data_IF_257682621326
#
_entry.id   IF_257682621326
#
_cell.length_a   1.000
_cell.length_b   1.000
_cell.length_c   1.000
_cell.angle_alpha   90.00
_cell.angle_beta   90.00
_cell.angle_gamma   90.00
#
_symmetry.space_group_name_H-M   'P 1'
#
loop_
_entity.id
_entity.type
_entity.pdbx_description
1 polymer ?
#
# COMPACT_ATOMS: atom_id res chain seq x y z
N UNK A 1 -11.73 -65.51 -22.41
CA UNK A 1 -12.82 -64.73 -21.78
C UNK A 1 -11.72 -64.12 -20.53
N UNK A 2 -10.87 -64.43 -19.80
CA UNK A 2 -10.02 -63.52 -19.01
C UNK A 2 -9.27 -62.01 -19.19
N UNK A 3 -8.81 -62.00 -20.41
CA UNK A 3 -8.23 -60.90 -20.71
C UNK A 3 -9.33 -59.42 -21.14
N UNK A 4 -10.80 -59.96 -21.72
CA UNK A 4 -11.57 -59.08 -21.63
C UNK A 4 -12.18 -58.33 -20.11
N UNK A 5 -12.56 -59.72 -19.53
CA UNK A 5 -13.09 -59.34 -17.96
C UNK A 5 -12.19 -58.04 -17.22
N UNK A 6 -10.79 -58.23 -17.33
CA UNK A 6 -9.97 -57.94 -16.96
C UNK A 6 -9.73 -56.39 -17.31
N UNK A 7 -9.65 -55.99 -18.42
CA UNK A 7 -9.70 -54.58 -18.75
C UNK A 7 -11.08 -54.01 -19.49
N UNK A 8 -12.25 -54.63 -19.20
CA UNK A 8 -13.35 -53.76 -18.33
C UNK A 8 -13.24 -53.64 -16.78
N UNK A 9 -12.82 -54.50 -16.04
CA UNK A 9 -12.93 -53.97 -14.90
C UNK A 9 -11.41 -52.51 -14.18
N UNK A 10 -10.89 -52.79 -15.08
CA UNK A 10 -9.63 -51.55 -14.97
C UNK A 10 -10.15 -50.60 -15.76
N UNK A 11 -11.07 -50.68 -16.69
CA UNK A 11 -12.05 -49.39 -17.35
C UNK A 11 -13.18 -48.43 -16.46
N UNK A 12 -13.84 -49.56 -15.65
CA UNK A 12 -14.22 -48.90 -14.25
C UNK A 12 -13.70 -48.53 -13.05
N UNK A 13 -12.71 -49.36 -12.87
CA UNK A 13 -11.57 -48.09 -12.01
C UNK A 13 -11.49 -46.94 -11.90
N UNK A 14 -11.01 -46.87 -13.52
CA UNK A 14 -10.30 -45.69 -14.10
C UNK A 14 -11.98 -44.52 -13.95
N UNK A 15 -12.58 -45.00 -14.48
CA UNK A 15 -14.27 -44.66 -14.12
C UNK A 15 -14.59 -43.69 -12.51
N UNK A 16 -14.61 -44.46 -12.11
CA UNK A 16 -14.50 -44.35 -10.46
C UNK A 16 -13.43 -43.28 -9.80
N UNK A 17 -12.13 -43.65 -10.17
CA UNK A 17 -11.49 -42.34 -9.87
C UNK A 17 -11.42 -41.32 -10.71
N UNK A 18 -11.86 -41.08 -11.63
CA UNK A 18 -12.31 -39.76 -12.02
C UNK A 18 -13.01 -39.30 -12.03
N UNK A 19 -14.13 -39.57 -11.64
CA UNK A 19 -15.48 -38.84 -10.47
C UNK A 19 -15.07 -38.63 -9.13
N UNK A 20 -14.26 -38.90 -8.54
CA UNK A 20 -13.33 -38.44 -7.11
C UNK A 20 -12.90 -37.49 -7.29
N UNK A 21 -12.11 -37.26 -8.62
CA UNK A 21 -11.26 -35.98 -9.12
C UNK A 21 -12.17 -34.94 -8.70
N UNK A 22 -13.11 -35.42 -9.19
CA UNK A 22 -14.20 -34.22 -9.88
C UNK A 22 -14.70 -33.41 -8.75
N UNK A 23 -15.16 -34.64 -7.84
CA UNK A 23 -16.20 -34.20 -7.18
C UNK A 23 -14.97 -33.71 -5.79
N UNK A 24 -13.42 -33.86 -6.10
CA UNK A 24 -12.38 -33.10 -4.81
C UNK A 24 -12.25 -31.97 -5.23
N UNK A 25 -12.14 -32.03 -6.78
CA UNK A 25 -12.09 -30.38 -7.17
C UNK A 25 -12.90 -29.54 -6.60
N UNK A 26 -14.74 -30.06 -6.82
CA UNK A 26 -15.75 -29.05 -6.96
C UNK A 26 -15.65 -28.70 -5.31
N UNK A 27 -14.94 -29.97 -4.36
CA UNK A 27 -15.16 -28.98 -2.73
C UNK A 27 -13.90 -28.28 -2.87
N UNK A 28 -12.94 -28.38 -3.72
CA UNK A 28 -11.85 -27.17 -2.94
C UNK A 28 -12.61 -25.89 -4.18
N UNK A 29 -13.25 -25.60 -4.82
CA UNK A 29 -13.82 -24.97 -4.94
C UNK A 29 -14.69 -23.90 -4.12
N UNK A 30 -15.61 -24.99 -3.38
CA UNK A 30 -16.65 -24.55 -2.73
C UNK A 30 -16.10 -24.02 -1.18
N UNK A 31 -14.48 -24.89 -1.17
CA UNK A 31 -14.21 -24.23 0.19
C UNK A 31 -13.16 -22.81 -0.02
N UNK A 32 -12.99 -22.26 -1.32
CA UNK A 32 -11.98 -21.24 -1.99
C UNK A 32 -13.26 -20.40 -1.88
N UNK A 33 -14.36 -20.47 -2.20
CA UNK A 33 -15.46 -19.69 -2.28
C UNK A 33 -15.98 -19.06 -0.38
N UNK A 34 -15.78 -20.21 0.06
CA UNK A 34 -16.65 -20.10 1.64
C UNK A 34 -15.39 -19.50 2.74
N UNK A 35 -13.97 -19.75 2.37
CA UNK A 35 -13.39 -19.03 2.46
C UNK A 35 -13.08 -17.45 2.58
N UNK A 36 -13.52 -16.99 1.06
CA UNK A 36 -13.28 -15.64 0.92
C UNK A 36 -14.53 -15.05 1.23
N UNK A 37 -15.84 -15.45 1.66
CA UNK A 37 -17.06 -14.96 2.26
C UNK A 37 -16.89 -14.41 3.76
N UNK A 38 -15.67 -15.09 4.45
CA UNK A 38 -15.27 -14.51 5.56
C UNK A 38 -14.22 -13.78 5.96
N UNK A 39 -13.20 -13.25 4.83
CA UNK A 39 -11.94 -12.87 5.68
C UNK A 39 -12.33 -11.26 4.91
N UNK A 40 -12.65 -10.57 4.38
CA UNK A 40 -12.87 -9.68 3.48
C UNK A 40 -13.50 -8.16 4.16
N UNK A 41 -13.25 -8.26 6.15
CA UNK A 41 -13.69 -6.50 6.15
C UNK A 41 -12.77 -5.90 7.36
N UNK A 42 -11.70 -7.13 7.54
CA UNK A 42 -10.48 -5.57 8.60
C UNK A 42 -10.09 -4.87 7.48
N UNK A 43 -9.80 -3.69 8.06
CA UNK A 43 -8.93 -2.71 7.46
C UNK A 43 -7.30 -3.08 8.00
N UNK A 44 -6.42 -3.35 7.10
CA UNK A 44 -5.10 -3.45 7.44
C UNK A 44 -4.05 -2.05 6.93
N UNK A 45 -3.85 -1.04 8.26
CA UNK A 45 -2.95 0.06 8.00
C UNK A 45 -1.39 -0.59 8.85
N UNK A 46 -0.49 0.00 8.22
CA UNK A 46 0.59 -0.31 8.42
C UNK A 46 1.51 1.02 8.59
N UNK A 47 2.39 1.18 9.89
CA UNK A 47 3.52 2.43 10.32
C UNK A 47 3.19 3.73 9.11
N UNK A 48 0.76 4.13 9.95
CA UNK A 48 0.69 5.47 9.47
C UNK A 48 1.92 6.28 10.77
N UNK A 49 1.91 7.22 9.83
CA UNK A 49 2.34 8.45 10.74
C UNK A 49 1.08 9.00 11.77
N UNK A 50 1.38 9.93 12.60
CA UNK A 50 0.87 10.35 13.64
C UNK A 50 -0.46 11.37 13.51
N UNK A 51 -1.70 11.21 13.62
CA UNK A 51 -2.37 12.42 12.92
C UNK A 51 -2.22 13.88 13.05
N UNK A 52 -2.27 13.92 11.46
CA UNK A 52 -1.72 15.55 11.89
C UNK A 52 -2.65 16.50 12.35
N UNK A 53 -2.19 17.12 13.40
CA UNK A 53 -3.08 17.85 14.46
C UNK A 53 -3.33 19.43 13.37
N UNK A 54 -2.06 20.21 12.45
CA UNK A 54 -2.16 21.29 12.02
C UNK A 54 -1.68 21.24 10.66
N UNK A 55 -2.85 21.51 9.76
CA UNK A 55 -2.93 21.54 8.47
C UNK A 55 -3.70 22.78 7.90
N UNK A 56 -2.96 23.86 7.37
CA UNK A 56 -3.61 25.49 6.51
C UNK A 56 -3.35 25.29 5.40
N UNK A 57 -4.20 25.74 4.78
CA UNK A 57 -4.57 26.40 3.56
C UNK A 57 -4.07 25.35 2.38
N UNK A 58 -4.04 23.90 2.55
CA UNK A 58 -3.30 22.90 1.08
C UNK A 58 -4.86 21.87 1.23
N UNK A 59 -6.30 22.66 1.20
CA UNK A 59 -7.41 21.49 1.15
C UNK A 59 -7.60 21.23 -0.18
N UNK A 60 -7.36 21.91 -1.56
CA UNK A 60 -7.19 21.85 -3.20
C UNK A 60 -6.06 21.27 -3.00
N UNK A 61 -4.74 20.99 -2.66
CA UNK A 61 -4.17 20.31 -2.71
C UNK A 61 -4.46 18.36 -2.26
N UNK A 62 -4.88 18.55 -1.05
CA UNK A 62 -5.87 17.38 -0.90
C UNK A 62 -6.87 16.80 -1.87
N UNK A 63 -7.46 17.33 -2.32
CA UNK A 63 -8.38 17.22 -3.44
C UNK A 63 -7.96 16.78 -4.51
N UNK A 64 -6.70 17.25 -5.44
CA UNK A 64 -6.22 16.97 -6.35
C UNK A 64 -5.97 15.96 -6.18
N UNK A 65 -4.79 15.99 -4.89
CA UNK A 65 -4.41 13.72 -5.10
C UNK A 65 -5.87 13.10 -4.73
N UNK A 66 -6.77 13.38 -4.05
CA UNK A 66 -7.90 12.72 -4.14
C UNK A 66 -8.18 12.04 -5.45
N UNK A 67 -8.31 13.09 -6.50
CA UNK A 67 -9.33 13.00 -7.58
C UNK A 67 -8.14 12.13 -8.31
N UNK A 68 -6.87 12.86 -8.46
CA UNK A 68 -5.51 11.86 -9.03
C UNK A 68 -5.54 10.15 -9.20
N UNK A 69 -5.58 9.87 -7.60
CA UNK A 69 -5.23 8.80 -7.12
C UNK A 69 -6.83 7.59 -7.89
N UNK A 70 -7.43 8.64 -7.81
CA UNK A 70 -9.28 7.78 -8.41
C UNK A 70 -9.06 7.70 -9.23
N UNK A 71 -8.72 8.22 -10.79
CA UNK A 71 -8.28 8.11 -12.20
C UNK A 71 -7.07 7.21 -12.21
N UNK A 72 -6.69 6.28 -11.38
CA UNK A 72 -6.13 5.08 -11.36
C UNK A 72 -3.94 5.91 -11.49
N UNK A 73 -3.59 7.17 -11.42
CA UNK A 73 -2.62 7.81 -11.27
C UNK A 73 -2.04 7.58 -10.28
N UNK A 74 -0.56 7.19 -10.48
CA UNK A 74 -0.04 7.47 -9.13
C UNK A 74 1.04 8.60 -9.59
N UNK A 75 0.95 9.13 -8.20
CA UNK A 75 1.26 10.49 -7.73
C UNK A 75 2.54 10.50 -7.13
N UNK A 76 3.27 11.82 -7.78
CA UNK A 76 4.71 12.11 -6.50
C UNK A 76 4.49 13.41 -6.15
N UNK A 77 4.51 13.75 -4.80
CA UNK A 77 4.62 15.01 -3.98
C UNK A 77 5.84 15.19 -4.14
N UNK A 78 6.21 16.15 -5.07
CA UNK A 78 7.92 17.11 -5.34
C UNK A 78 7.64 18.24 -5.20
N UNK A 79 8.80 19.12 -4.46
CA UNK A 79 9.16 20.28 -4.37
C UNK A 79 10.63 20.70 -3.77
N UNK A 80 11.40 21.39 -3.77
CA UNK A 80 12.79 22.06 -2.68
C UNK A 80 12.39 22.22 -1.54
N UNK A 81 13.14 21.37 -0.83
CA UNK A 81 12.80 21.38 0.95
C UNK A 81 11.68 21.22 1.64
N UNK A 82 11.71 21.46 2.81
CA UNK A 82 10.63 20.77 4.04
C UNK A 82 9.60 21.63 3.94
N UNK A 83 8.78 21.81 2.72
CA UNK A 83 7.54 22.84 2.63
C UNK A 83 6.36 21.41 2.54
N UNK A 84 6.95 20.38 4.11
CA UNK A 84 5.74 19.23 4.48
C UNK A 84 5.19 18.62 3.07
N UNK A 85 5.57 18.02 2.67
CA UNK A 85 5.46 16.59 1.52
C UNK A 85 4.80 15.97 2.47
N UNK A 86 5.62 15.23 3.51
CA UNK A 86 5.48 13.71 4.09
C UNK A 86 4.12 14.38 4.99
N UNK A 87 3.82 15.63 5.89
CA UNK A 87 2.87 15.85 6.73
C UNK A 87 1.61 16.26 5.18
N UNK A 88 1.51 16.53 4.08
CA UNK A 88 0.50 16.38 3.14
C UNK A 88 0.04 15.05 3.45
N UNK A 89 0.89 14.13 2.76
CA UNK A 89 0.70 13.18 3.00
C UNK A 89 0.34 12.05 3.66
N UNK A 90 0.46 12.16 5.29
CA UNK A 90 0.19 12.04 6.36
C UNK A 90 -1.24 12.44 6.45
N UNK A 91 -1.65 13.50 6.40
CA UNK A 91 -3.29 14.29 6.10
C UNK A 91 -3.93 13.76 4.96
N UNK A 92 -3.69 13.61 3.98
CA UNK A 92 -4.02 12.98 3.14
C UNK A 92 -4.31 11.22 3.16
N UNK A 93 -3.73 10.57 4.47
CA UNK A 93 -4.61 9.47 4.64
C UNK A 93 -5.04 9.33 5.83
N UNK A 94 -4.80 10.74 6.96
CA UNK A 94 -5.89 10.73 7.75
C UNK A 94 -7.84 11.33 7.30
N UNK A 95 -7.40 11.81 6.15
CA UNK A 95 -8.93 12.05 5.87
C UNK A 95 -9.60 10.87 4.65
N UNK A 96 -8.68 9.96 4.22
CA UNK A 96 -9.05 9.31 3.26
C UNK A 96 -8.64 7.88 3.73
N UNK A 97 -8.16 7.79 4.74
CA UNK A 97 -8.02 5.96 4.94
C UNK A 97 -9.18 5.03 5.10
N UNK A 98 -10.25 5.41 5.55
CA UNK A 98 -11.79 4.86 5.18
C UNK A 98 -11.90 4.02 3.79
N UNK A 99 -11.47 4.67 2.54
CA UNK A 99 -12.15 4.60 1.40
C UNK A 99 -11.07 2.99 1.28
N UNK A 100 -9.64 2.81 1.99
CA UNK A 100 -8.92 2.09 1.70
C UNK A 100 -9.17 0.87 2.65
N UNK A 101 -8.73 -0.18 2.17
CA UNK A 101 -8.93 -1.34 3.00
C UNK A 101 -7.43 -1.90 3.40
N UNK A 102 -6.42 -1.96 2.76
CA UNK A 102 -4.83 -1.67 3.14
C UNK A 102 -4.31 -0.22 2.47
N UNK A 103 -3.59 0.37 3.85
CA UNK A 103 -2.00 1.47 3.38
C UNK A 103 -1.67 0.85 4.39
N UNK A 104 -0.42 1.05 3.42
CA UNK A 104 1.11 0.88 3.54
C UNK A 104 1.97 2.03 3.69
N UNK A 105 2.72 2.50 4.98
CA UNK A 105 3.76 3.69 4.77
C UNK A 105 5.08 3.29 4.94
N UNK A 106 6.05 2.92 3.60
CA UNK A 106 6.87 2.80 3.70
C UNK A 106 8.63 4.00 3.39
N UNK A 107 9.40 4.09 3.93
CA UNK A 107 10.34 4.54 3.92
C UNK A 107 11.78 3.74 2.90
N UNK A 108 11.28 4.85 1.68
CA UNK A 108 12.20 4.46 0.41
C UNK A 108 13.88 4.97 0.92
N UNK A 109 14.40 5.43 1.73
CA UNK A 109 15.56 5.22 2.10
C UNK A 109 16.02 3.57 3.19
N UNK A 110 14.73 3.24 3.23
CA UNK A 110 15.08 2.08 4.02
C UNK A 110 14.32 0.93 2.91
N UNK A 111 13.94 0.90 1.74
CA UNK A 111 12.49 0.16 1.09
C UNK A 111 13.06 -1.05 1.62
N UNK A 112 14.00 -1.97 1.11
CA UNK A 112 14.45 -3.43 1.30
C UNK A 112 13.83 -3.87 2.82
N UNK A 113 14.48 -3.01 3.56
CA UNK A 113 14.03 -3.53 5.25
C UNK A 113 13.21 -3.27 5.44
N UNK A 114 12.14 -1.92 5.40
CA UNK A 114 10.93 -1.99 6.06
C UNK A 114 10.13 -2.70 4.90
N UNK A 115 10.06 -3.02 3.73
CA UNK A 115 9.44 -4.40 2.61
C UNK A 115 9.39 -5.74 4.17
N UNK A 116 10.65 -5.75 3.67
CA UNK A 116 10.77 -7.26 4.79
C UNK A 116 10.08 -7.49 6.15
N UNK A 117 10.53 -5.87 6.72
CA UNK A 117 9.90 -5.43 8.04
C UNK A 117 8.12 -5.85 8.29
N UNK A 118 7.32 -5.01 6.75
CA UNK A 118 6.19 -5.60 6.82
C UNK A 118 5.46 -6.73 6.25
N UNK A 119 6.24 -7.78 5.46
CA UNK A 119 6.14 -8.76 5.12
C UNK A 119 5.97 -9.74 6.56
N UNK A 120 7.29 -9.65 7.30
CA UNK A 120 6.81 -10.40 8.32
C UNK A 120 6.05 -10.12 9.60
N UNK A 121 5.76 -9.04 9.59
CA UNK A 121 4.49 -8.90 10.72
C UNK A 121 3.48 -9.03 9.76
N UNK A 122 2.71 -9.59 8.77
CA UNK A 122 1.91 -9.81 8.40
C UNK A 122 2.11 -11.65 8.25
N UNK A 123 3.06 -11.97 8.62
CA UNK A 123 3.19 -13.59 8.91
C UNK A 123 3.65 -14.14 7.88
N UNK A 124 4.56 -13.50 6.64
CA UNK A 124 5.10 -13.72 5.70
C UNK A 124 6.07 -14.27 5.89
N UNK A 125 6.99 -14.34 6.49
CA UNK A 125 8.24 -14.73 7.43
C UNK A 125 8.60 -16.44 6.68
N UNK A 126 7.74 -17.08 6.49
CA UNK A 126 8.01 -18.56 6.02
C UNK A 126 8.03 -18.27 4.69
N UNK A 127 7.91 -17.12 3.65
CA UNK A 127 7.64 -16.83 2.70
C UNK A 127 9.14 -16.09 1.83
N UNK A 128 9.88 -15.98 2.86
CA UNK A 128 10.74 -14.64 3.01
C UNK A 128 12.28 -15.98 3.07
N UNK A 129 12.87 -15.58 1.89
CA UNK A 129 14.30 -16.27 2.45
C UNK A 129 15.72 -15.67 3.26
N UNK A 130 16.39 -16.23 3.35
CA UNK A 130 17.39 -15.66 4.41
C UNK A 130 17.96 -14.40 4.11
N UNK A 131 18.08 -14.16 2.80
CA UNK A 131 18.68 -12.90 2.00
C UNK A 131 17.71 -12.88 0.62
N UNK A 132 16.50 -11.95 0.97
CA UNK A 132 15.80 -11.96 -0.17
C UNK A 132 16.45 -11.17 -1.25
N UNK A 133 16.16 -11.32 -1.93
CA UNK A 133 16.35 -10.05 -3.40
C UNK A 133 15.10 -8.71 -3.46
N UNK A 134 14.73 -7.58 -3.93
CA UNK A 134 14.30 -6.98 -3.75
C UNK A 134 12.68 -6.82 -4.90
N UNK A 135 13.33 -8.10 -6.07
CA UNK A 135 12.01 -8.26 -6.53
C UNK A 135 11.38 -9.68 -5.95
N UNK A 136 12.10 -10.31 -5.10
CA UNK A 136 11.12 -11.29 -4.11
C UNK A 136 10.47 -10.65 -3.28
N UNK A 137 10.88 -9.64 -2.48
CA UNK A 137 9.85 -8.71 -1.29
C UNK A 137 8.62 -8.63 -2.04
N UNK A 138 9.10 -7.69 -3.33
CA UNK A 138 7.96 -7.07 -3.69
C UNK A 138 7.33 -7.74 -4.23
N UNK A 139 7.17 -8.95 -5.32
CA UNK A 139 6.49 -10.24 -5.48
C UNK A 139 6.02 -10.69 -4.40
N UNK A 140 6.11 -11.08 -3.07
CA UNK A 140 5.08 -11.42 -1.92
C UNK A 140 4.21 -10.13 -1.54
N UNK A 141 4.90 -8.65 -1.44
CA UNK A 141 4.61 -7.45 -0.86
C UNK A 141 3.05 -7.18 -1.80
N UNK A 142 3.43 -7.77 -3.29
CA UNK A 142 2.17 -7.54 -3.96
C UNK A 142 0.94 -8.50 -4.19
N UNK A 143 1.48 -9.65 -4.03
CA UNK A 143 1.04 -10.92 -3.58
C UNK A 143 -0.41 -10.80 -2.37
N UNK A 144 -0.10 -9.59 -1.16
CA UNK A 144 -0.62 -9.65 -0.09
C UNK A 144 -1.67 -8.53 0.10
N UNK A 145 -0.85 -7.52 -0.88
CA UNK A 145 -1.60 -6.13 -0.68
C UNK A 145 -2.88 -5.90 -1.70
N UNK A 146 -2.66 -6.73 -2.88
CA UNK A 146 -3.50 -7.44 -3.80
C UNK A 146 -5.15 -8.04 -3.55
N UNK A 147 -4.70 -8.79 -2.44
CA UNK A 147 -5.87 -9.72 -1.77
C UNK A 147 -7.04 -8.61 -1.41
N UNK A 148 -8.57 -9.35 -1.32
CA UNK A 148 -9.52 -8.71 -1.18
C UNK A 148 -9.78 -7.81 -2.05
N UNK A 149 -11.32 -7.10 -2.15
CA UNK A 149 -12.24 -6.67 -2.67
C UNK A 149 -12.35 -4.71 -2.93
N UNK A 150 -11.41 -4.65 -1.89
CA UNK A 150 -11.52 -3.02 -1.75
C UNK A 150 -9.66 -2.56 -1.95
N UNK A 151 -10.08 -0.45 -2.64
CA UNK A 151 -8.57 -0.41 -3.06
C UNK A 151 -7.64 -0.56 -1.67
N UNK A 152 -6.64 -0.22 -2.26
CA UNK A 152 -5.15 -0.61 -1.60
C UNK A 152 -4.10 1.28 -1.97
N UNK A 153 -3.56 1.44 -0.80
CA UNK A 153 -2.70 2.67 -0.84
C UNK A 153 -1.28 2.21 -0.60
N UNK A 154 -0.16 2.43 -1.57
CA UNK A 154 1.00 2.73 -0.58
C UNK A 154 1.31 4.08 -0.93
N UNK A 155 2.32 4.32 0.36
CA UNK A 155 2.74 5.70 0.47
C UNK A 155 4.55 5.46 0.63
N UNK A 156 4.87 5.65 -0.34
CA UNK A 156 6.57 5.28 -0.41
C UNK A 156 7.52 7.07 -0.19
N UNK A 157 7.81 6.92 1.51
CA UNK A 157 7.83 8.44 1.51
C UNK A 157 9.65 8.25 1.67
N UNK A 158 10.12 9.86 1.32
CA UNK A 158 11.28 10.03 1.05
C UNK A 158 12.28 9.85 0.33
N UNK A 159 11.72 9.82 -1.07
CA UNK A 159 12.52 8.90 -1.97
C UNK A 159 13.24 10.33 -2.43
N UNK A 160 14.36 9.91 -1.75
CA UNK A 160 15.82 10.57 -1.89
C UNK A 160 16.78 10.92 -3.25
N UNK A 161 16.79 9.31 -3.87
CA UNK A 161 17.29 8.78 -5.29
C UNK A 161 16.70 8.04 -5.80
N UNK A 162 17.11 7.69 -7.45
CA UNK A 162 16.56 6.85 -8.30
C UNK A 162 17.42 5.72 -8.70
N UNK A 163 16.94 4.85 -7.77
CA UNK A 163 17.78 3.43 -7.91
C UNK A 163 17.29 2.15 -8.80
N UNK A 164 17.54 1.93 -9.19
CA UNK A 164 17.03 0.46 -9.31
C UNK A 164 16.07 -0.13 -9.01
N UNK A 165 16.16 -0.30 -7.25
CA UNK A 165 15.32 -0.90 -6.96
C UNK A 165 13.75 0.12 -6.54
N UNK A 166 13.95 1.07 -6.53
CA UNK A 166 12.90 2.19 -6.19
C UNK A 166 12.48 1.97 -7.16
N UNK A 167 12.65 2.11 -8.44
CA UNK A 167 12.27 2.42 -10.14
C UNK A 167 11.23 0.76 -10.18
N UNK A 168 12.17 0.08 -10.00
CA UNK A 168 11.87 -1.36 -10.61
C UNK A 168 10.13 -1.45 -9.02
N UNK A 169 10.34 -0.90 -8.31
CA UNK A 169 9.11 -1.54 -7.04
C UNK A 169 7.99 -0.52 -7.64
N UNK A 170 8.08 1.11 -8.33
CA UNK A 170 7.24 1.99 -8.45
C UNK A 170 6.75 1.16 -9.97
N UNK A 171 7.28 0.63 -10.78
CA UNK A 171 6.74 -0.11 -12.16
C UNK A 171 5.75 -0.88 -12.01
N UNK A 172 5.85 -2.02 -11.11
CA UNK A 172 5.46 -2.95 -9.91
C UNK A 172 3.88 -3.01 -9.71
N UNK A 173 3.99 -1.75 -9.30
CA UNK A 173 3.02 -1.10 -8.00
C UNK A 173 2.22 -0.31 -8.59
N UNK A 174 2.55 0.98 -9.44
CA UNK A 174 1.90 2.21 -9.81
C UNK A 174 0.46 1.40 -10.72
N UNK A 175 0.81 0.56 -11.14
CA UNK A 175 -0.50 0.04 -12.30
C UNK A 175 -1.63 -0.93 -11.57
N UNK A 176 -1.54 -1.09 -10.51
CA UNK A 176 -2.05 -2.49 -9.53
C UNK A 176 -2.66 -1.91 -8.01
N UNK A 177 -2.22 -0.48 -7.97
CA UNK A 177 -2.15 0.36 -6.24
C UNK A 177 -2.13 1.48 -6.71
N UNK A 178 -2.98 2.21 -5.78
CA UNK A 178 -2.82 3.77 -5.13
C UNK A 178 -1.95 4.12 -5.12
N UNK A 179 -0.35 4.96 -5.86
CA UNK A 179 0.76 5.10 -4.94
C UNK A 179 0.89 6.37 -4.93
N UNK A 180 1.14 6.90 -3.65
CA UNK A 180 1.41 8.57 -3.51
C UNK A 180 2.89 8.02 -3.03
N UNK A 181 3.94 9.22 -3.30
CA UNK A 181 5.16 9.12 -3.21
C UNK A 181 5.81 10.55 -2.64
N UNK A 182 6.26 10.96 -1.70
CA UNK A 182 7.22 12.20 -1.55
C UNK A 182 8.62 11.99 -1.95
N UNK A 183 8.69 13.31 -2.55
CA UNK A 183 10.19 13.41 -2.82
C UNK A 183 11.06 14.53 -3.38
N UNK A 184 11.75 15.16 -3.40
CA UNK A 184 12.56 16.33 -3.42
C UNK A 184 13.37 16.11 -4.97
N UNK A 185 13.36 15.41 -5.37
CA UNK A 185 13.84 15.26 -7.21
C UNK A 185 12.26 15.26 -7.66
N UNK A 186 12.71 15.80 -9.19
CA UNK A 186 11.75 16.22 -10.53
C UNK A 186 12.00 15.02 -11.28
N UNK A 187 11.05 15.21 -12.10
CA UNK A 187 10.80 14.76 -13.52
C UNK A 187 10.17 12.93 -13.24
N UNK A 188 9.19 13.01 -12.64
CA UNK A 188 8.42 12.17 -11.89
C UNK A 188 7.35 11.47 -13.33
N UNK A 189 7.80 12.30 -14.18
CA UNK A 189 6.51 11.88 -15.23
C UNK A 189 7.53 10.48 -16.21
N UNK A 190 8.79 11.04 -16.70
CA UNK A 190 9.31 9.85 -16.69
C UNK A 190 9.54 8.62 -16.33
N UNK A 191 9.06 8.38 -15.04
CA UNK A 191 8.58 6.89 -14.41
C UNK A 191 7.53 6.45 -14.22
N UNK A 192 6.60 7.51 -15.30
CA UNK A 192 4.82 7.37 -15.22
C UNK A 192 4.15 7.92 -13.94
N UNK A 193 4.67 8.65 -13.13
CA UNK A 193 3.86 9.82 -12.36
C UNK A 193 3.23 10.73 -12.53
N UNK A 194 1.92 11.22 -12.28
CA UNK A 194 1.63 12.56 -11.99
C UNK A 194 2.21 13.19 -11.05
N UNK A 195 3.41 14.21 -11.35
CA UNK A 195 3.66 15.09 -10.63
C UNK A 195 2.83 16.46 -9.85
N UNK A 196 3.05 16.63 -8.53
CA UNK A 196 2.24 17.63 -7.94
C UNK A 196 3.38 18.27 -7.22
N UNK A 197 3.55 19.60 -7.58
CA UNK A 197 4.52 20.83 -7.04
C UNK A 197 3.45 21.25 -5.71
N UNK A 198 4.30 20.98 -4.31
CA UNK A 198 3.84 20.92 -3.11
C UNK A 198 4.18 22.67 -2.40
N UNK A 199 3.15 23.67 -2.72
CA UNK A 199 3.89 24.90 -3.04
C UNK A 199 4.02 25.28 -1.55
N UNK A 200 5.14 26.72 -1.41
CA UNK A 200 5.76 27.17 -0.19
C UNK A 200 4.31 27.52 0.43
N UNK A 201 4.19 27.83 1.67
CA UNK A 201 2.95 28.70 2.46
C UNK A 201 3.27 30.20 1.84
N UNK A 202 1.93 30.57 1.76
CA UNK A 202 1.93 31.92 1.53
C UNK A 202 1.48 32.58 3.14
N UNK A 203 2.24 33.67 2.98
CA UNK A 203 1.92 34.52 4.94
C UNK A 203 0.91 34.50 5.27
N UNK A 204 0.01 34.46 4.53
CA UNK A 204 -1.50 33.94 5.71
C UNK A 204 -1.37 32.97 6.25
N UNK A 205 -0.96 31.97 5.69
CA UNK A 205 -0.92 30.28 6.09
C UNK A 205 -0.19 30.55 7.02
N UNK A 206 1.42 30.95 6.75
CA UNK A 206 2.30 30.91 8.18
C UNK A 206 2.04 31.49 9.28
N UNK A 207 1.43 32.53 9.24
CA UNK A 207 0.87 33.00 10.20
C UNK A 207 0.20 32.51 11.11
N UNK A 208 -1.10 31.59 10.29
CA UNK A 208 -2.30 30.91 11.18
C UNK A 208 -1.41 29.37 11.42
N UNK A 209 -0.29 28.52 10.64
CA UNK A 209 0.62 27.77 11.69
C UNK A 209 1.27 28.47 12.71
N UNK A 210 1.56 29.53 12.60
CA UNK A 210 2.53 30.13 14.17
C UNK A 210 2.00 30.25 14.91
N UNK A 211 0.68 30.77 14.70
CA UNK A 211 -0.35 31.44 15.65
C UNK A 211 -0.67 30.29 16.78
N UNK A 212 -1.08 29.27 15.60
CA UNK A 212 -2.14 27.95 16.20
C UNK A 212 -0.58 27.50 17.02
N UNK A 213 0.85 27.09 16.76
CA UNK A 213 1.54 26.15 17.52
C UNK A 213 2.33 27.28 18.85
N UNK A 214 2.02 28.26 18.64
CA UNK A 214 2.08 29.01 19.64
C UNK A 214 1.05 28.93 20.52
N UNK A 215 -0.07 29.02 20.10
CA UNK A 215 -0.78 28.68 21.17
C UNK A 215 -1.16 27.21 21.63
N UNK A 216 -0.81 26.40 21.30
CA UNK A 216 -1.07 25.12 21.99
C UNK A 216 0.48 24.61 22.59
N UNK A 217 1.62 25.46 21.92
CA UNK A 217 2.52 25.20 23.43
C UNK A 217 2.46 25.75 24.62
N UNK A 218 1.31 27.30 24.92
CA UNK A 218 1.11 27.45 26.14
C UNK A 218 0.37 26.72 26.85
N UNK A 219 -0.64 26.14 26.44
CA UNK A 219 -1.30 25.26 26.75
C UNK A 219 -0.85 24.20 27.27
N UNK A 220 -0.02 23.84 26.93
CA UNK A 220 1.03 22.30 27.10
C UNK A 220 1.80 22.96 28.76
N UNK A 221 2.12 24.39 28.57
CA UNK A 221 2.89 24.79 29.47
C UNK A 221 2.46 25.08 30.89
N UNK A 222 0.62 25.69 30.51
CA UNK A 222 -0.24 25.75 31.75
C UNK A 222 -0.97 24.26 32.49
N UNK A 223 -0.57 23.18 31.51
CA UNK A 223 -1.14 21.21 31.85
C UNK A 223 -0.30 21.46 32.65
N UNK A 224 1.49 21.02 32.76
CA UNK A 224 2.47 20.96 33.57
C UNK A 224 2.32 21.86 34.86
N UNK A 225 1.86 22.81 34.94
CA UNK A 225 2.34 23.50 36.23
C UNK A 225 0.51 23.91 37.02
N UNK A 226 -0.27 23.10 36.69
CA UNK A 226 -1.52 22.93 37.35
C UNK A 226 -1.40 21.20 37.88
#
# INVERSE_FOLDING_TARGET
MDELSTVMDSKLTLKADMCQIDELSNKVDQLSMESKSVKDTTKTHWNLPDPVSIFFGRENLIKSIHLKLQQNQAIALSEMGGVGKTQTAAKFVQIHKDEYQKIFWISAVSLKKSLNEILCAFGCKQLIPDEPSMETLTFIFLSKICEGSKKSLVLLDDVTEVTKDVTSFIRNVKEKINLLLTSQLKDWEDYGLFQIAVPCFHEQESIGFLQNELSSANQHEISILA
#
